data_IF_051283978603
#
_entry.id   IF_051283978603
#
_cell.length_a   1.000
_cell.length_b   1.000
_cell.length_c   1.000
_cell.angle_alpha   90.00
_cell.angle_beta   90.00
_cell.angle_gamma   90.00
#
_symmetry.space_group_name_H-M   'P 1'
#
loop_
_entity.id
_entity.type
_entity.pdbx_description
1 polymer ?
#
# COMPACT_ATOMS: atom_id res chain seq x y z
N UNK A 1 38.56 23.72 -1.89
CA UNK A 1 37.45 23.54 -1.21
C UNK A 1 37.72 24.98 -0.40
N UNK A 2 38.19 25.31 0.35
CA UNK A 2 38.25 26.57 1.39
C UNK A 2 38.59 28.08 0.27
N UNK A 3 38.58 27.80 -0.74
CA UNK A 3 38.69 28.81 -1.53
C UNK A 3 37.13 29.18 -2.18
N UNK A 4 35.99 28.26 -2.18
CA UNK A 4 34.93 28.42 -2.63
C UNK A 4 33.93 28.78 -1.44
N UNK A 5 34.20 28.72 -0.32
CA UNK A 5 33.49 28.87 0.87
C UNK A 5 34.08 30.46 1.17
N UNK A 6 35.02 30.53 1.11
CA UNK A 6 35.37 31.96 1.10
C UNK A 6 35.37 33.34 -0.26
N UNK A 7 34.86 32.74 -1.08
CA UNK A 7 34.20 33.55 -2.38
C UNK A 7 33.14 34.40 -2.48
N UNK A 8 33.44 35.70 -1.57
CA UNK A 8 32.55 36.74 -1.43
C UNK A 8 32.10 37.67 -2.64
N UNK A 9 32.70 36.95 -3.95
CA UNK A 9 32.20 37.88 -5.09
C UNK A 9 31.21 37.14 -6.01
N UNK A 10 30.95 35.87 -5.47
CA UNK A 10 29.67 34.46 -6.09
C UNK A 10 28.52 34.82 -5.29
N UNK A 11 27.18 34.79 -6.15
CA UNK A 11 25.94 35.25 -5.38
C UNK A 11 25.88 33.63 -4.95
N UNK A 12 24.76 33.14 -4.13
CA UNK A 12 24.48 32.08 -3.45
C UNK A 12 24.42 30.82 -3.96
N UNK A 13 23.96 31.12 -5.20
CA UNK A 13 23.06 30.39 -6.23
C UNK A 13 24.39 29.80 -6.85
N UNK A 14 24.90 30.49 -7.95
CA UNK A 14 26.21 30.68 -7.98
C UNK A 14 27.36 29.52 -7.32
N UNK A 15 27.19 29.94 -6.09
CA UNK A 15 28.71 29.21 -5.56
C UNK A 15 27.64 27.59 -4.93
N UNK A 16 26.56 27.64 -4.77
CA UNK A 16 26.18 26.24 -4.70
C UNK A 16 26.16 25.51 -6.03
N UNK A 17 25.95 26.16 -7.23
CA UNK A 17 26.10 25.49 -8.49
C UNK A 17 27.87 24.75 -8.38
N UNK A 18 28.52 25.87 -8.33
CA UNK A 18 30.05 25.37 -8.35
C UNK A 18 30.29 24.64 -6.90
N UNK A 19 30.18 24.31 -6.14
CA UNK A 19 30.11 23.51 -4.98
C UNK A 19 29.43 22.20 -5.60
N UNK A 20 28.15 21.75 -6.11
CA UNK A 20 27.82 20.94 -6.94
C UNK A 20 28.50 19.72 -7.71
N UNK A 21 29.22 21.41 -9.15
CA UNK A 21 29.92 20.88 -9.98
C UNK A 21 31.28 20.04 -9.35
N UNK A 22 31.96 20.49 -8.54
CA UNK A 22 33.22 20.00 -7.79
C UNK A 22 32.80 18.83 -7.20
N UNK A 23 31.99 18.70 -6.62
CA UNK A 23 30.97 17.35 -5.62
C UNK A 23 31.57 16.21 -6.98
N UNK A 24 30.30 16.83 -8.12
CA UNK A 24 30.42 15.70 -8.92
C UNK A 24 31.29 15.23 -9.81
N UNK A 25 32.81 16.20 -9.99
CA UNK A 25 33.51 15.75 -10.92
C UNK A 25 34.97 15.10 -9.35
N UNK A 26 34.08 14.88 -8.51
CA UNK A 26 34.96 13.45 -7.62
C UNK A 26 36.01 14.48 -6.56
N UNK A 27 36.07 15.71 -7.19
CA UNK A 27 36.49 16.78 -6.17
C UNK A 27 36.13 17.72 -4.71
N UNK A 28 36.09 16.96 -3.36
CA UNK A 28 35.46 17.27 -2.29
C UNK A 28 35.96 16.57 -1.21
N UNK A 29 35.65 17.24 -0.20
CA UNK A 29 36.15 17.08 0.91
C UNK A 29 35.35 17.19 2.15
N UNK A 30 35.14 17.54 3.36
CA UNK A 30 34.03 17.69 4.47
C UNK A 30 33.81 19.01 4.36
N UNK A 31 34.15 19.74 3.93
CA UNK A 31 33.85 21.32 3.90
C UNK A 31 33.29 21.54 2.82
N UNK A 32 33.31 20.84 1.61
CA UNK A 32 32.48 20.79 0.59
C UNK A 32 30.98 20.64 1.09
N UNK A 33 31.05 19.06 1.54
CA UNK A 33 30.27 18.23 1.72
C UNK A 33 29.26 19.14 2.80
N UNK A 34 29.78 19.43 4.11
CA UNK A 34 29.29 20.33 5.02
C UNK A 34 27.94 21.53 4.34
N UNK A 35 29.07 22.05 3.30
CA UNK A 35 28.26 23.46 2.49
C UNK A 35 27.16 22.50 2.04
N UNK A 36 27.22 21.94 1.21
CA UNK A 36 25.72 21.02 0.11
C UNK A 36 24.70 20.37 1.17
N UNK A 37 25.37 20.11 2.45
CA UNK A 37 24.42 19.06 3.08
C UNK A 37 23.50 20.24 3.74
N UNK A 38 24.21 21.22 4.30
CA UNK A 38 23.02 22.88 4.46
C UNK A 38 22.36 23.46 3.50
N UNK A 39 22.87 23.51 2.62
CA UNK A 39 22.28 24.58 1.69
C UNK A 39 21.80 23.67 0.37
N UNK A 40 22.00 22.77 0.02
CA UNK A 40 21.57 21.60 -1.05
C UNK A 40 20.21 21.06 -1.30
N UNK A 41 19.46 21.60 -2.08
CA UNK A 41 17.57 21.04 -1.61
C UNK A 41 17.42 20.50 -2.74
N UNK A 42 17.26 18.65 -3.20
CA UNK A 42 17.06 18.56 -4.32
C UNK A 42 17.98 18.80 -5.33
N UNK A 43 18.27 18.11 -6.63
CA UNK A 43 17.28 16.32 -6.82
C UNK A 43 17.59 15.38 -5.98
N UNK A 44 16.71 14.64 -5.70
CA UNK A 44 16.71 13.40 -4.42
C UNK A 44 18.10 12.47 -5.03
N UNK A 45 18.36 12.32 -5.89
CA UNK A 45 19.79 11.46 -6.52
C UNK A 45 20.82 12.06 -5.75
N UNK A 46 20.81 13.08 -5.93
CA UNK A 46 22.40 13.99 -5.88
C UNK A 46 22.17 14.36 -4.17
N UNK A 47 20.94 14.42 -3.43
CA UNK A 47 21.03 14.20 -2.23
C UNK A 47 21.21 12.93 -1.11
N UNK A 48 21.05 11.57 -2.06
CA UNK A 48 21.64 10.42 -1.62
C UNK A 48 23.18 10.49 -1.62
N UNK A 49 23.40 10.84 -2.83
CA UNK A 49 24.88 10.92 -3.62
C UNK A 49 25.90 11.33 -2.35
N UNK A 50 25.44 12.58 -2.06
CA UNK A 50 25.64 13.76 -0.91
C UNK A 50 26.07 12.63 0.74
N UNK A 51 24.52 12.37 0.87
CA UNK A 51 24.35 11.65 2.09
C UNK A 51 25.89 10.14 2.21
N UNK A 52 25.29 9.33 1.27
CA UNK A 52 26.23 8.37 1.18
C UNK A 52 28.05 8.88 1.42
N UNK A 53 28.22 10.02 1.10
CA UNK A 53 29.80 10.62 0.76
C UNK A 53 30.01 11.21 2.21
N UNK A 54 28.55 11.82 3.15
CA UNK A 54 28.76 12.25 4.26
C UNK A 54 29.10 11.32 5.40
N UNK A 55 28.71 10.28 5.03
CA UNK A 55 28.64 8.92 5.63
C UNK A 55 29.56 8.23 6.14
N UNK A 56 30.59 8.40 4.78
CA UNK A 56 32.09 7.91 4.52
C UNK A 56 33.12 8.63 4.63
N UNK A 57 32.50 9.45 5.72
CA UNK A 57 33.47 10.74 6.26
C UNK A 57 32.92 11.14 7.38
N UNK A 58 32.04 9.87 7.95
CA UNK A 58 31.38 9.92 9.36
C UNK A 58 31.41 11.50 10.13
N UNK A 59 30.41 12.33 9.17
CA UNK A 59 29.91 13.31 9.14
C UNK A 59 28.39 13.07 10.13
N UNK A 60 28.00 14.23 10.53
CA UNK A 60 26.83 14.12 11.07
C UNK A 60 25.83 14.79 9.99
N UNK A 61 24.96 13.72 9.86
CA UNK A 61 24.10 13.66 8.21
C UNK A 61 22.76 14.09 8.80
N UNK A 62 22.00 14.26 10.21
CA UNK A 62 20.86 14.32 10.75
C UNK A 62 19.88 14.95 10.03
N UNK A 63 20.37 16.80 9.78
CA UNK A 63 19.78 17.50 9.29
C UNK A 63 19.44 16.96 7.39
N UNK A 64 20.74 16.90 7.14
CA UNK A 64 20.21 15.95 5.56
C UNK A 64 19.21 14.83 5.74
N UNK A 65 19.47 13.82 6.25
CA UNK A 65 18.36 12.95 6.42
C UNK A 65 17.14 13.22 6.59
N UNK A 66 16.58 14.31 7.40
CA UNK A 66 15.04 15.21 7.78
C UNK A 66 15.15 15.42 6.13
N UNK A 67 15.77 16.87 5.62
CA UNK A 67 15.68 17.08 4.21
C UNK A 67 15.19 15.93 3.31
N UNK A 68 15.81 14.77 2.90
CA UNK A 68 15.90 13.97 2.61
C UNK A 68 14.53 12.98 2.53
N UNK A 69 14.22 12.95 3.52
CA UNK A 69 12.48 12.11 4.04
C UNK A 69 11.69 13.07 3.60
N UNK A 70 11.83 14.16 3.88
CA UNK A 70 10.73 15.03 3.56
C UNK A 70 10.41 15.51 2.04
N UNK A 71 11.60 15.12 1.03
CA UNK A 71 11.69 15.33 0.01
C UNK A 71 10.66 13.99 -0.86
N UNK A 72 10.95 13.01 -0.08
CA UNK A 72 10.41 11.47 -0.46
C UNK A 72 9.16 11.91 -0.28
N UNK A 73 8.60 11.85 0.90
CA UNK A 73 7.25 11.94 0.97
C UNK A 73 6.38 12.87 -0.06
N UNK A 74 6.81 13.85 -0.76
CA UNK A 74 6.27 14.38 -2.18
C UNK A 74 6.73 14.00 -3.44
N UNK A 75 7.29 12.89 -3.12
CA UNK A 75 7.97 12.38 -4.60
C UNK A 75 6.25 10.59 -5.10
N UNK A 76 6.39 10.24 -6.28
CA UNK A 76 5.66 9.19 -6.12
C UNK A 76 6.18 7.29 -6.37
N UNK A 77 7.92 8.32 -5.91
CA UNK A 77 8.72 6.56 -6.50
C UNK A 77 9.01 6.21 -5.27
N UNK A 78 8.51 4.83 -4.80
CA UNK A 78 9.19 4.50 -3.70
C UNK A 78 10.61 4.16 -3.88
N UNK A 79 11.70 4.29 -3.00
CA UNK A 79 12.96 4.37 -2.79
C UNK A 79 13.33 3.69 -1.91
N UNK A 80 14.16 2.48 -2.17
CA UNK A 80 14.73 1.44 -0.97
C UNK A 80 15.80 2.19 -0.31
N UNK A 81 16.56 2.89 -1.27
CA UNK A 81 17.77 4.05 -0.41
C UNK A 81 16.91 4.86 0.85
N UNK A 82 15.86 5.38 0.34
CA UNK A 82 15.06 6.13 1.80
C UNK A 82 14.97 5.20 3.20
N UNK A 83 15.08 3.78 3.01
CA UNK A 83 14.68 3.09 4.09
C UNK A 83 16.01 3.07 4.82
N UNK A 84 17.21 3.13 4.27
CA UNK A 84 18.56 3.45 4.50
C UNK A 84 18.59 4.53 5.58
N UNK A 85 18.18 6.00 4.77
CA UNK A 85 18.33 7.48 5.56
C UNK A 85 17.58 7.05 7.05
N UNK A 86 16.07 6.72 6.82
CA UNK A 86 15.24 6.51 7.56
C UNK A 86 16.02 5.80 8.67
N UNK A 87 16.78 4.52 8.42
CA UNK A 87 16.75 3.47 9.80
C UNK A 87 18.09 4.72 10.40
N UNK A 88 19.05 5.53 9.53
CA UNK A 88 20.24 6.33 10.47
C UNK A 88 19.15 7.01 11.22
N UNK A 89 18.07 8.08 10.80
CA UNK A 89 17.69 9.36 11.00
C UNK A 89 17.20 8.91 12.52
N UNK A 90 16.22 7.42 12.36
CA UNK A 90 15.45 6.92 13.23
C UNK A 90 16.68 6.74 14.94
N UNK A 91 18.10 6.11 14.43
CA UNK A 91 18.95 6.02 15.37
C UNK A 91 19.94 7.38 15.60
N UNK A 92 19.53 8.19 15.23
CA UNK A 92 19.75 9.60 15.77
C UNK A 92 18.78 10.42 16.68
N UNK A 93 17.61 9.65 16.77
CA UNK A 93 16.47 10.16 17.59
C UNK A 93 15.68 11.26 16.60
N UNK A 94 15.24 10.47 15.48
CA UNK A 94 14.36 11.74 14.65
C UNK A 94 13.21 11.99 15.39
N UNK A 95 12.62 12.93 14.71
CA UNK A 95 11.78 13.84 15.16
C UNK A 95 10.37 12.61 14.29
N UNK A 96 9.17 12.30 15.37
CA UNK A 96 8.50 11.28 15.48
C UNK A 96 7.80 12.00 13.79
N UNK A 97 7.13 12.91 13.49
CA UNK A 97 6.17 13.55 12.84
C UNK A 97 6.89 13.02 10.94
N UNK A 98 8.44 13.17 10.71
CA UNK A 98 9.06 13.19 9.84
C UNK A 98 9.13 11.01 9.31
N UNK A 99 9.29 10.66 10.52
CA UNK A 99 9.12 8.90 10.71
C UNK A 99 7.18 9.05 10.20
N UNK A 100 6.78 9.11 10.66
CA UNK A 100 5.27 9.12 10.50
C UNK A 100 4.87 9.61 9.23
N UNK A 101 5.31 10.75 8.64
CA UNK A 101 4.78 11.39 7.39
C UNK A 101 5.63 10.23 6.37
N UNK A 102 6.84 9.84 6.59
CA UNK A 102 7.82 8.74 5.55
C UNK A 102 6.93 7.81 5.61
N UNK A 103 6.57 7.24 6.32
CA UNK A 103 5.99 5.38 7.10
C UNK A 103 4.75 5.71 6.15
N UNK A 104 3.79 6.95 6.03
CA UNK A 104 2.08 7.38 5.82
C UNK A 104 3.10 7.40 3.80
N UNK A 105 3.79 7.60 3.84
CA UNK A 105 4.09 8.17 2.07
C UNK A 105 4.82 6.59 1.58
N UNK A 106 4.96 5.82 2.56
CA UNK A 106 6.07 4.18 1.91
C UNK A 106 4.75 3.17 2.00
N UNK A 107 3.64 3.59 3.17
CA UNK A 107 2.55 2.49 3.35
C UNK A 107 1.35 3.13 2.08
N UNK A 108 1.41 4.14 1.67
CA UNK A 108 0.35 4.45 0.29
C UNK A 108 1.30 3.70 -0.74
N UNK A 109 2.10 3.82 -1.06
CA UNK A 109 2.82 2.93 -2.70
C UNK A 109 2.56 1.33 -1.85
N UNK A 110 2.50 0.84 -0.64
CA UNK A 110 2.55 -0.58 -0.54
C UNK A 110 0.76 -1.02 -0.80
N UNK A 111 0.26 -0.26 -0.25
CA UNK A 111 -0.96 -0.37 -0.23
C UNK A 111 -1.87 -0.15 -1.57
N UNK A 112 -1.83 1.14 -1.87
CA UNK A 112 -2.42 1.57 -3.34
C UNK A 112 -1.53 0.95 -4.36
N UNK A 113 -0.37 1.40 -4.40
CA UNK A 113 0.80 0.70 -5.89
C UNK A 113 0.75 -0.54 -5.96
N UNK A 114 0.59 -1.48 -4.94
CA UNK A 114 1.23 -2.64 -4.15
C UNK A 114 2.98 -3.08 -3.77
N UNK A 115 3.25 -2.30 -3.41
CA UNK A 115 4.79 -2.13 -3.74
C UNK A 115 4.85 -3.58 -2.43
N UNK A 116 5.75 -3.92 -3.02
CA UNK A 116 6.57 -5.12 -1.35
C UNK A 116 7.00 -4.60 -0.17
N UNK A 117 6.34 -4.51 0.72
CA UNK A 117 6.79 -4.35 1.86
C UNK A 117 8.53 -5.05 2.55
N UNK A 118 8.94 -3.99 2.94
CA UNK A 118 10.53 -4.69 3.35
C UNK A 118 10.34 -4.59 5.21
N UNK A 119 11.17 -6.13 5.29
CA UNK A 119 11.14 -6.63 6.70
C UNK A 119 11.00 -5.18 7.75
N UNK A 120 12.11 -4.12 7.31
CA UNK A 120 12.52 -2.64 8.00
C UNK A 120 10.89 -2.27 8.20
N UNK A 121 10.84 -2.14 7.12
CA UNK A 121 9.78 -0.84 6.91
C UNK A 121 8.02 -1.65 8.05
N UNK A 122 8.03 -3.03 7.49
CA UNK A 122 7.06 -3.66 8.60
C UNK A 122 7.46 -3.82 9.94
N UNK A 123 8.84 -3.97 10.43
CA UNK A 123 8.87 -3.60 11.51
C UNK A 123 8.49 -2.10 11.99
N UNK A 124 9.07 -1.12 11.79
CA UNK A 124 8.98 0.26 11.77
C UNK A 124 7.45 0.67 12.26
N UNK A 125 6.51 -0.26 10.91
CA UNK A 125 4.74 0.45 11.00
C UNK A 125 4.41 -0.85 12.60
N UNK A 126 5.00 -1.83 13.19
CA UNK A 126 4.29 -2.20 14.06
C UNK A 126 5.06 -1.81 15.08
N UNK A 127 6.09 -1.32 15.08
CA UNK A 127 6.09 -0.40 16.60
C UNK A 127 5.49 1.11 16.89
N UNK A 128 5.27 1.69 15.30
CA UNK A 128 4.67 2.43 15.84
C UNK A 128 3.07 2.46 16.27
N UNK A 129 2.56 1.18 15.89
CA UNK A 129 1.10 0.95 16.06
C UNK A 129 1.48 0.51 17.38
N UNK A 130 2.52 -0.40 18.07
CA UNK A 130 2.35 -0.57 19.57
C UNK A 130 2.58 0.99 20.18
N UNK A 131 3.28 1.69 19.72
CA UNK A 131 3.25 2.96 20.85
C UNK A 131 2.35 3.77 20.34
N UNK A 132 1.50 3.57 19.34
CA UNK A 132 -0.27 4.57 19.56
C UNK A 132 0.18 5.93 18.89
N UNK A 133 1.24 6.00 18.03
CA UNK A 133 1.66 6.90 17.35
C UNK A 133 1.49 7.22 16.13
N UNK A 134 0.65 5.92 15.23
CA UNK A 134 0.05 5.98 14.10
C UNK A 134 -0.86 6.61 13.59
N UNK A 135 -1.32 7.42 13.19
CA UNK A 135 -2.33 8.12 13.14
C UNK A 135 -3.31 7.75 12.08
N UNK A 136 -2.51 7.29 10.39
CA UNK A 136 -3.05 7.85 9.38
C UNK A 136 -3.50 6.02 9.02
N UNK A 137 -4.97 6.13 8.31
CA UNK A 137 -5.32 5.09 8.11
C UNK A 137 -4.41 3.89 7.10
N UNK A 138 -3.76 4.80 5.77
CA UNK A 138 -3.19 3.88 5.22
C UNK A 138 -1.91 3.11 5.70
N UNK A 139 -1.31 3.29 6.55
CA UNK A 139 -0.37 2.40 7.59
C UNK A 139 -1.22 1.74 8.21
N UNK A 140 -2.09 1.41 8.87
CA UNK A 140 -2.64 0.40 9.36
C UNK A 140 -3.36 -0.62 7.91
N UNK A 141 -3.47 -0.31 7.07
CA UNK A 141 -4.34 -0.80 5.46
C UNK A 141 -2.90 -1.65 5.74
N UNK A 142 -1.59 -0.92 5.28
CA UNK A 142 -0.57 -1.45 4.86
C UNK A 142 -0.59 -2.67 5.59
N UNK A 143 -0.58 -2.12 6.67
CA UNK A 143 0.11 -3.53 8.34
C UNK A 143 -0.54 -4.61 7.93
N UNK A 144 -2.61 -4.25 7.71
CA UNK A 144 -3.63 -5.48 7.80
C UNK A 144 -3.19 -5.79 6.95
N UNK A 145 -2.89 -5.75 5.34
CA UNK A 145 -2.29 -6.68 4.27
C UNK A 145 -1.24 -7.33 4.17
N UNK A 146 0.14 -6.63 5.09
CA UNK A 146 1.18 -8.11 5.14
C UNK A 146 0.94 -8.95 5.97
N UNK A 147 0.25 -8.81 7.17
CA UNK A 147 -0.11 -9.67 8.35
C UNK A 147 -1.20 -10.52 8.10
N UNK A 148 -1.99 -10.23 7.29
CA UNK A 148 -3.24 -10.91 6.38
C UNK A 148 -2.14 -12.15 5.97
N UNK A 149 -0.87 -12.03 5.75
CA UNK A 149 0.00 -12.94 4.89
C UNK A 149 0.50 -14.48 6.27
N UNK A 150 0.41 -13.75 7.28
CA UNK A 150 1.00 -14.76 8.46
C UNK A 150 0.52 -15.13 9.28
N UNK A 151 -0.42 -16.54 9.71
CA UNK A 151 -0.83 -17.16 10.40
C UNK A 151 -0.84 -16.76 11.61
N UNK A 152 0.47 -16.64 12.07
CA UNK A 152 0.85 -16.56 13.96
C UNK A 152 0.44 -15.42 14.11
N UNK A 153 -0.21 -14.24 13.83
CA UNK A 153 -0.51 -13.05 13.81
C UNK A 153 -2.59 -12.36 14.03
N UNK A 154 -2.84 -13.53 14.18
CA UNK A 154 -4.58 -13.83 14.81
C UNK A 154 -4.85 -12.22 15.40
N UNK A 155 -4.28 -12.09 16.88
CA UNK A 155 -4.55 -11.21 17.55
C UNK A 155 -4.32 -9.71 17.16
N UNK A 156 -3.18 -9.72 16.45
CA UNK A 156 -2.46 -8.46 15.86
C UNK A 156 -3.46 -7.44 15.02
N UNK A 157 -3.67 -8.80 14.13
CA UNK A 157 -4.90 -8.31 12.90
C UNK A 157 -6.13 -8.39 13.18
N UNK A 158 -6.64 -8.66 13.99
CA UNK A 158 -8.19 -8.37 15.17
C UNK A 158 -7.99 -6.86 15.79
N UNK A 159 -6.68 -6.65 16.19
CA UNK A 159 -6.85 -5.21 17.11
C UNK A 159 -6.50 -3.92 16.28
N UNK A 160 -6.02 -4.61 14.74
CA UNK A 160 -5.76 -3.50 13.82
C UNK A 160 -7.47 -3.09 13.01
N UNK A 161 -7.75 -4.22 12.49
CA UNK A 161 -9.25 -4.68 12.07
C UNK A 161 -9.89 -3.41 12.68
N UNK A 162 -10.13 -3.56 14.23
CA UNK A 162 -10.75 -2.97 15.59
C UNK A 162 -10.97 -1.03 15.10
N UNK A 163 -9.33 -0.85 14.62
CA UNK A 163 -8.50 0.81 14.53
C UNK A 163 -9.28 1.15 12.97
N UNK A 164 -8.83 0.49 12.32
CA UNK A 164 -9.64 0.26 10.31
C UNK A 164 -11.17 0.98 10.79
N UNK A 165 -12.10 0.24 11.82
CA UNK A 165 -13.09 0.27 11.36
C UNK A 165 -13.71 1.68 12.45
N UNK A 166 -13.07 1.62 13.12
CA UNK A 166 -12.93 3.53 13.98
C UNK A 166 -12.68 4.35 12.67
N UNK A 167 -11.44 4.49 11.98
CA UNK A 167 -11.04 5.62 11.03
C UNK A 167 -11.90 5.60 9.89
N UNK A 168 -11.45 4.03 9.27
CA UNK A 168 -12.34 4.16 7.92
C UNK A 168 -13.91 4.01 8.02
N UNK A 169 -14.58 5.29 7.57
CA UNK A 169 -15.91 5.32 7.24
C UNK A 169 -16.62 4.04 6.33
N UNK A 170 -15.85 4.01 5.53
CA UNK A 170 -15.90 3.27 4.63
C UNK A 170 -16.15 1.68 4.37
N UNK A 171 -16.95 1.17 4.98
CA UNK A 171 -16.80 -0.69 5.34
C UNK A 171 -16.87 -1.58 3.88
N UNK A 172 -17.18 -1.14 3.10
CA UNK A 172 -16.69 -1.79 1.61
C UNK A 172 -15.51 -1.86 1.22
N UNK A 173 -14.87 -0.99 1.34
CA UNK A 173 -13.25 -0.84 1.78
C UNK A 173 -12.48 -1.46 2.44
N UNK A 174 -13.04 -1.78 3.78
CA UNK A 174 -12.30 -2.61 4.91
C UNK A 174 -12.81 -4.41 4.56
N UNK A 175 -14.21 -4.38 4.17
CA UNK A 175 -14.69 -5.68 3.56
C UNK A 175 -13.55 -6.26 2.53
N UNK A 176 -12.83 -5.16 1.66
CA UNK A 176 -12.01 -6.08 0.43
C UNK A 176 -10.97 -6.03 0.66
N UNK A 177 -10.40 -6.70 1.70
CA UNK A 177 -9.49 -6.90 2.76
C UNK A 177 -9.78 -8.17 3.02
N UNK A 178 -11.17 -8.79 3.96
CA UNK A 178 -11.34 -9.92 3.94
C UNK A 178 -11.46 -11.32 2.72
N UNK A 179 -11.62 -10.39 1.37
CA UNK A 179 -11.31 -11.58 0.50
C UNK A 179 -10.27 -12.15 0.26
N UNK A 180 -9.16 -11.65 0.55
CA UNK A 180 -7.55 -11.83 0.63
C UNK A 180 -6.69 -12.38 1.43
N UNK A 181 -7.70 -12.50 2.36
CA UNK A 181 -7.16 -13.62 3.84
C UNK A 181 -7.17 -15.07 3.95
N UNK A 182 -6.24 -15.53 4.22
CA UNK A 182 -6.09 -16.96 4.24
C UNK A 182 -7.61 -17.57 4.60
N UNK A 183 -8.45 -19.01 4.19
CA UNK A 183 -9.30 -19.23 4.55
C UNK A 183 -9.54 -19.55 6.49
N UNK A 184 -8.14 -19.67 7.06
CA UNK A 184 -8.66 -20.13 8.53
C UNK A 184 -8.72 -18.78 9.11
N UNK A 185 -8.31 -17.72 8.84
CA UNK A 185 -8.56 -16.44 9.36
C UNK A 185 -9.90 -15.68 8.85
N UNK A 186 -10.57 -15.81 7.23
CA UNK A 186 -11.72 -15.79 6.87
C UNK A 186 -12.54 -16.36 7.59
N UNK A 187 -12.06 -17.55 8.38
CA UNK A 187 -13.28 -18.24 9.10
C UNK A 187 -13.78 -17.41 10.14
N UNK A 188 -12.53 -16.50 10.99
CA UNK A 188 -12.70 -16.05 12.18
C UNK A 188 -13.61 -14.61 12.17
N UNK A 189 -13.97 -13.79 11.19
CA UNK A 189 -14.81 -12.75 10.47
C UNK A 189 -16.30 -13.58 10.07
N UNK A 190 -16.38 -15.14 9.91
CA UNK A 190 -17.67 -15.60 9.49
C UNK A 190 -18.38 -14.86 8.14
N UNK A 191 -17.32 -14.68 7.01
CA UNK A 191 -17.32 -14.41 5.96
C UNK A 191 -17.18 -14.81 4.64
N UNK A 192 -17.47 -16.01 5.09
CA UNK A 192 -16.96 -17.61 3.56
C UNK A 192 -18.00 -17.50 2.62
N UNK A 193 -19.25 -16.76 2.75
CA UNK A 193 -20.07 -16.68 1.87
C UNK A 193 -19.84 -15.37 0.86
N UNK A 194 -18.68 -14.76 1.22
CA UNK A 194 -18.05 -13.08 0.88
C UNK A 194 -17.40 -12.81 0.00
N UNK A 195 -17.09 -12.06 -1.37
CA UNK A 195 -16.24 -12.44 -1.63
C UNK A 195 -16.30 -10.33 -2.82
N UNK A 196 -15.03 -10.13 -3.07
CA UNK A 196 -14.76 -8.45 -3.56
C UNK A 196 -13.95 -8.64 -4.76
N UNK A 197 -14.35 -7.96 -5.86
CA UNK A 197 -13.66 -7.84 -6.80
C UNK A 197 -13.01 -5.94 -6.64
N UNK A 198 -11.96 -6.23 -7.20
CA UNK A 198 -11.48 -4.69 -6.78
C UNK A 198 -10.32 -4.33 -8.05
N UNK A 199 -10.66 -2.82 -8.27
CA UNK A 199 -9.80 -2.33 -9.28
C UNK A 199 -9.28 -1.20 -8.70
N UNK A 200 -7.86 -0.95 -9.07
CA UNK A 200 -6.79 0.05 -8.15
C UNK A 200 -6.26 0.68 -9.80
N UNK A 201 -6.93 2.03 -10.00
CA UNK A 201 -6.42 3.19 -10.84
C UNK A 201 -6.61 4.47 -10.76
N UNK A 202 -6.53 5.30 -11.14
CA UNK A 202 -6.41 6.80 -10.85
C UNK A 202 -7.76 6.97 -9.88
N UNK A 203 -7.53 8.13 -8.85
CA UNK A 203 -8.99 7.93 -7.94
C UNK A 203 -9.80 9.23 -8.79
N UNK A 204 -9.51 9.48 -9.42
CA UNK A 204 -10.46 10.57 -10.59
C UNK A 204 -11.25 9.79 -11.94
N UNK A 205 -10.47 8.73 -12.34
CA UNK A 205 -11.45 7.46 -12.84
C UNK A 205 -12.73 7.01 -12.63
N UNK A 206 -13.39 6.77 -14.04
CA UNK A 206 -14.72 6.23 -14.04
C UNK A 206 -14.40 5.06 -14.23
N UNK A 207 -15.09 4.03 -13.54
CA UNK A 207 -14.77 2.65 -13.34
C UNK A 207 -16.04 2.14 -13.12
N UNK A 208 -16.34 0.97 -14.57
CA UNK A 208 -17.65 0.42 -14.38
C UNK A 208 -17.34 -1.10 -14.46
N UNK A 209 -18.19 -1.62 -13.70
CA UNK A 209 -17.98 -3.34 -13.40
C UNK A 209 -18.68 -3.96 -14.20
N UNK A 210 -18.39 -4.43 -15.29
CA UNK A 210 -19.11 -5.31 -16.35
C UNK A 210 -19.21 -6.69 -15.99
N UNK A 211 -20.40 -7.97 -15.42
CA UNK A 211 -20.51 -9.03 -14.87
C UNK A 211 -21.11 -9.67 -14.94
N UNK A 212 -21.37 -11.21 -14.88
CA UNK A 212 -22.47 -11.90 -14.96
C UNK A 212 -21.95 -13.20 -13.90
N UNK A 213 -23.13 -13.68 -13.37
CA UNK A 213 -23.07 -14.60 -12.50
C UNK A 213 -23.77 -16.07 -13.56
N UNK A 214 -22.69 -16.78 -13.26
CA UNK A 214 -23.04 -18.30 -13.56
C UNK A 214 -23.64 -18.94 -12.34
N UNK A 215 -24.79 -19.75 -12.39
CA UNK A 215 -25.16 -19.90 -11.31
C UNK A 215 -25.21 -21.69 -12.06
N UNK A 216 -24.18 -22.10 -12.34
CA UNK A 216 -24.90 -23.91 -13.08
C UNK A 216 -25.64 -24.34 -13.64
N UNK A 217 -26.83 -23.61 -14.17
CA UNK A 217 -27.45 -24.15 -14.83
C UNK A 217 -28.38 -24.03 -16.07
N UNK A 218 -27.09 -23.81 -16.67
CA UNK A 218 -26.46 -24.12 -18.05
C UNK A 218 -27.43 -22.83 -18.84
N UNK A 219 -27.78 -21.69 -18.08
CA UNK A 219 -28.42 -20.75 -18.47
C UNK A 219 -27.66 -20.00 -19.38
N UNK A 220 -27.56 -18.85 -20.26
CA UNK A 220 -27.00 -18.07 -21.11
C UNK A 220 -26.73 -16.75 -20.01
N UNK A 221 -25.39 -16.36 -20.00
CA UNK A 221 -24.81 -15.65 -19.12
C UNK A 221 -25.62 -13.83 -19.68
N UNK A 222 -26.23 -13.33 -18.27
CA UNK A 222 -26.72 -11.75 -18.52
C UNK A 222 -25.61 -11.04 -17.91
N UNK A 223 -25.07 -10.29 -18.53
CA UNK A 223 -23.74 -9.50 -18.50
C UNK A 223 -24.62 -8.09 -17.80
N UNK A 224 -24.97 -8.13 -16.28
CA UNK A 224 -24.68 -6.49 -15.93
C UNK A 224 -23.45 -5.37 -15.56
N UNK A 225 -23.87 -4.00 -15.91
CA UNK A 225 -23.29 -2.83 -16.02
C UNK A 225 -23.60 -1.81 -14.74
N UNK A 226 -22.57 -1.82 -13.86
CA UNK A 226 -22.29 -1.40 -12.86
C UNK A 226 -21.34 -0.11 -12.42
N UNK A 227 -21.92 1.50 -12.61
CA UNK A 227 -20.46 2.05 -11.46
C UNK A 227 -20.08 2.12 -10.28
N UNK A 228 -19.01 1.60 -10.30
CA UNK A 228 -18.29 1.29 -8.96
C UNK A 228 -18.05 2.80 -8.42
N UNK A 229 -17.95 2.90 -7.34
CA UNK A 229 -17.40 3.85 -6.38
C UNK A 229 -16.04 4.01 -6.31
N UNK A 230 -15.31 5.35 -6.17
CA UNK A 230 -13.94 4.67 -5.54
C UNK A 230 -13.98 5.08 -3.88
N UNK A 231 -13.70 3.95 -3.42
CA UNK A 231 -13.74 3.68 -1.57
C UNK A 231 -12.66 4.07 -1.05
N UNK A 232 -11.34 4.25 -1.83
CA UNK A 232 -10.37 4.66 -1.49
C UNK A 232 -9.35 5.12 -2.45
N UNK A 233 -8.75 6.56 -2.60
CA UNK A 233 -7.73 6.52 -3.34
C UNK A 233 -7.22 5.97 -4.57
N UNK A 234 -8.45 6.08 -5.40
CA UNK A 234 -8.02 4.91 -6.78
C UNK A 234 -8.49 3.25 -6.22
N UNK A 235 -8.92 3.21 -4.90
CA UNK A 235 -9.34 1.69 -4.91
C UNK A 235 -11.21 1.64 -5.39
N UNK A 236 -10.95 0.54 -6.19
CA UNK A 236 -12.94 0.66 -6.71
C UNK A 236 -13.30 -0.79 -6.18
N UNK A 237 -14.17 -1.04 -5.41
CA UNK A 237 -14.48 -2.33 -4.96
C UNK A 237 -16.55 -2.69 -5.18
N UNK A 238 -16.36 -3.86 -5.31
CA UNK A 238 -18.28 -4.35 -5.28
C UNK A 238 -17.94 -5.83 -4.44
N UNK A 239 -18.47 -5.97 -3.30
CA UNK A 239 -18.95 -6.85 -3.03
C UNK A 239 -19.71 -7.91 -3.32
N UNK A 240 -19.77 -8.93 -3.34
CA UNK A 240 -20.89 -10.14 -3.85
C UNK A 240 -20.85 -11.35 -2.80
N UNK A 241 -22.31 -11.75 -2.62
CA UNK A 241 -22.55 -12.76 -1.99
C UNK A 241 -22.89 -14.13 -3.03
N UNK A 242 -22.07 -14.93 -2.86
CA UNK A 242 -21.54 -16.15 -3.25
C UNK A 242 -22.07 -17.10 -3.01
N UNK A 243 -22.84 -18.44 -3.71
CA UNK A 243 -22.46 -19.43 -3.31
C UNK A 243 -21.82 -20.49 -3.75
N UNK A 244 -21.77 -22.18 -3.52
CA UNK A 244 -20.57 -22.74 -3.68
C UNK A 244 -21.12 -23.33 -5.15
N UNK A 245 -20.70 -23.17 -5.93
CA UNK A 245 -20.60 -23.85 -7.29
C UNK A 245 -20.86 -22.44 -8.08
N UNK A 246 -21.08 -21.03 -8.06
CA UNK A 246 -21.06 -20.23 -8.59
C UNK A 246 -20.47 -19.78 -9.18
N UNK A 247 -19.98 -18.76 -10.07
CA UNK A 247 -18.87 -18.44 -10.74
C UNK A 247 -19.22 -17.14 -11.64
N UNK A 248 -18.29 -16.15 -11.30
CA UNK A 248 -18.43 -14.66 -11.58
C UNK A 248 -17.68 -14.55 -12.75
N UNK A 249 -18.12 -14.14 -13.46
CA UNK A 249 -17.65 -13.19 -15.09
C UNK A 249 -17.78 -11.98 -14.49
N UNK A 250 -16.46 -11.36 -15.02
CA UNK A 250 -16.73 -9.75 -15.08
C UNK A 250 -14.97 -9.31 -15.52
N UNK A 251 -15.13 -7.97 -16.03
CA UNK A 251 -14.47 -6.85 -16.30
C UNK A 251 -14.49 -5.72 -16.04
N UNK A 252 -13.38 -4.80 -16.43
CA UNK A 252 -13.53 -3.34 -15.76
C UNK A 252 -13.43 -2.70 -16.72
N UNK A 253 -14.14 -1.58 -17.11
CA UNK A 253 -13.92 -0.36 -17.85
C UNK A 253 -13.96 0.94 -17.49
N UNK A 254 -12.22 1.42 -18.03
CA UNK A 254 -11.99 2.73 -16.80
C UNK A 254 -12.31 3.95 -17.82
N UNK A 255 -12.89 4.80 -18.02
CA UNK A 255 -12.89 6.12 -18.58
C UNK A 255 -12.12 7.39 -17.91
N UNK A 256 -11.09 8.04 -18.13
CA UNK A 256 -10.24 8.61 -17.72
C UNK A 256 -9.37 9.55 -19.39
N UNK A 257 -9.17 10.95 -18.24
CA UNK A 257 -8.67 11.72 -19.37
C UNK A 257 -9.41 11.41 -21.43
N UNK A 258 -10.64 11.28 -21.20
CA UNK A 258 -11.60 11.24 -22.17
C UNK A 258 -11.22 9.90 -23.01
N UNK A 259 -9.70 8.70 -22.60
CA UNK A 259 -9.69 7.41 -22.96
C UNK A 259 -10.65 6.54 -22.25
N UNK A 260 -10.97 5.59 -23.28
CA UNK A 260 -11.52 4.66 -22.50
C UNK A 260 -10.51 3.17 -22.69
N UNK A 261 -10.27 2.42 -21.14
CA UNK A 261 -9.89 1.26 -21.23
C UNK A 261 -10.45 -0.43 -20.98
N UNK A 262 -10.91 -1.02 -21.14
CA UNK A 262 -10.86 -2.28 -21.00
C UNK A 262 -10.15 -3.21 -20.78
N UNK A 263 -10.28 -4.12 -19.16
CA UNK A 263 -9.60 -5.05 -18.72
C UNK A 263 -9.48 -6.25 -19.84
N UNK A 264 -9.21 -7.47 -19.65
CA UNK A 264 -9.92 -8.54 -20.02
C UNK A 264 -10.47 -9.26 -19.13
N UNK A 265 -11.66 -10.38 -19.57
CA UNK A 265 -12.26 -11.01 -18.36
C UNK A 265 -11.54 -11.61 -17.53
N UNK A 266 -12.25 -11.87 -16.03
CA UNK A 266 -11.68 -12.75 -15.52
C UNK A 266 -13.02 -13.15 -14.76
N UNK A 267 -12.49 -14.73 -14.47
CA UNK A 267 -13.32 -15.57 -13.62
C UNK A 267 -12.91 -15.89 -12.37
N UNK A 268 -13.78 -15.89 -11.48
CA UNK A 268 -13.89 -15.97 -10.14
C UNK A 268 -14.84 -17.36 -9.59
N UNK A 269 -14.46 -17.67 -8.95
CA UNK A 269 -15.67 -19.16 -8.54
C UNK A 269 -15.39 -19.31 -7.09
N UNK A 270 -16.32 -19.95 -6.16
CA UNK A 270 -16.56 -19.70 -5.43
C UNK A 270 -16.87 -20.99 -5.00
N UNK A 271 -15.69 -21.78 -4.08
CA UNK A 271 -15.54 -23.47 -4.29
C UNK A 271 -15.08 -23.70 -2.71
N UNK A 272 -15.17 -24.76 -1.96
CA UNK A 272 -15.06 -25.30 -0.64
C UNK A 272 -13.24 -25.21 -0.83
N UNK A 273 -12.78 -25.20 0.48
CA UNK A 273 -11.45 -25.46 0.28
C UNK A 273 -11.17 -26.57 1.29
N UNK A 274 -10.39 -27.71 0.78
CA UNK A 274 -10.30 -29.03 1.02
C UNK A 274 -9.30 -28.97 2.66
N UNK A 275 -10.20 -29.61 3.46
CA UNK A 275 -9.59 -30.02 4.94
C UNK A 275 -9.48 -28.67 6.05
N UNK A 276 -10.25 -28.02 5.62
CA UNK A 276 -10.63 -26.87 6.77
C UNK A 276 -12.12 -27.82 7.16
N UNK A 277 -12.37 -27.00 8.46
CA UNK A 277 -13.53 -27.30 9.04
C UNK A 277 -14.96 -26.65 8.79
N UNK A 278 -15.79 -26.82 8.36
CA UNK A 278 -16.64 -26.07 8.11
C UNK A 278 -17.44 -24.98 9.03
N UNK A 279 -17.15 -24.07 8.71
CA UNK A 279 -17.56 -22.60 9.93
C UNK A 279 -19.56 -22.81 9.73
N UNK A 280 -20.01 -22.36 10.75
CA UNK A 280 -21.68 -22.66 10.71
C UNK A 280 -22.35 -21.91 9.09
N UNK A 281 -21.64 -20.63 8.63
CA UNK A 281 -21.47 -19.81 8.02
C UNK A 281 -21.30 -20.97 6.36
N UNK A 282 -20.26 -21.77 6.06
CA UNK A 282 -19.56 -22.50 5.21
C UNK A 282 -21.02 -23.53 5.21
N UNK A 283 -21.72 -24.02 5.76
CA UNK A 283 -22.95 -24.85 6.07
C UNK A 283 -23.48 -24.40 5.56
N UNK A 284 -24.27 -23.07 5.84
CA UNK A 284 -25.58 -22.50 5.53
C UNK A 284 -25.34 -21.91 4.10
N UNK A 285 -24.22 -21.38 3.77
CA UNK A 285 -23.86 -21.34 2.14
C UNK A 285 -23.73 -22.72 1.07
N UNK A 286 -23.57 -24.12 1.83
CA UNK A 286 -23.96 -25.05 1.09
C UNK A 286 -25.14 -25.54 0.97
N UNK A 287 -26.03 -25.35 1.97
CA UNK A 287 -27.18 -25.37 2.27
C UNK A 287 -27.78 -24.67 1.15
N UNK A 288 -27.77 -23.11 1.19
CA UNK A 288 -28.45 -22.63 0.70
C UNK A 288 -28.22 -22.10 -0.79
N UNK A 289 -26.97 -22.97 -1.50
CA UNK A 289 -26.43 -23.48 -2.91
C UNK A 289 -27.03 -24.29 -3.08
N UNK A 290 -26.88 -25.11 -2.73
CA UNK A 290 -28.00 -27.20 -3.03
C UNK A 290 -29.77 -26.73 -3.04
N UNK A 291 -30.27 -25.50 -1.68
CA UNK A 291 -31.42 -25.48 -2.26
C UNK A 291 -31.56 -24.87 -3.79
N UNK A 292 -31.03 -23.75 -4.43
CA UNK A 292 -30.75 -22.97 -5.68
C UNK A 292 -30.82 -23.60 -7.00
N UNK A 293 -29.33 -24.60 -6.60
CA UNK A 293 -29.44 -25.43 -7.41
C UNK A 293 -30.52 -26.78 -7.61
N UNK A 294 -31.23 -27.00 -6.95
CA UNK A 294 -32.30 -27.97 -6.56
C UNK A 294 -31.56 -29.12 -6.57
N UNK A 295 -30.04 -29.45 -5.90
CA UNK A 295 -29.46 -30.84 -5.52
C UNK A 295 -30.10 -30.80 -4.31
N UNK A 296 -31.41 -31.36 -4.51
CA UNK A 296 -31.90 -31.57 -2.80
C UNK A 296 -31.49 -32.32 -1.76
N UNK A 297 -30.68 -33.86 -2.65
CA UNK A 297 -29.90 -35.00 -2.37
C UNK A 297 -28.66 -34.59 -1.40
N UNK A 298 -28.13 -33.50 -1.19
CA UNK A 298 -27.17 -32.40 -0.34
C UNK A 298 -27.41 -31.60 0.55
N UNK A 299 -28.28 -31.66 0.59
CA UNK A 299 -29.35 -31.12 2.17
C UNK A 299 -29.60 -31.96 3.04
N UNK A 300 -29.63 -33.23 2.82
CA UNK A 300 -29.94 -34.54 4.07
C UNK A 300 -28.68 -34.00 5.03
#
# INVERSE_FOLDING_TARGET
SRMIVRCDMLEDEELLALASDVYRNGFYDEVILTYLMKYRFGPVDEMFSIWKSAVGFEMDTYDLEEKILQLLMFTTDYRKEGEHVLESYIRHSGREWIVSGYLTHVSYGIFVKEYTMSPFVKNCLLNAYMQKWMVNEVCYLALFKELSREKSRKEALLSIEKELLKMCMDKEMVFSFFHRLPPEILSLYQMDDKTCVEYHTSPEAKVTLVYALDTGLGRALEYKTEPLKNVYEGIFTKPFTMFYGEILHYYFSEECNGQTKRTPERVLGMSKVEGTPFSKYQMINQILSARKLDKHHEVK
#
